data_IF_013574001788
#
_entry.id   IF_013574001788
#
_cell.length_a   1.000
_cell.length_b   1.000
_cell.length_c   1.000
_cell.angle_alpha   90.00
_cell.angle_beta   90.00
_cell.angle_gamma   90.00
#
_symmetry.space_group_name_H-M   'P 1'
#
loop_
_entity.id
_entity.type
_entity.pdbx_description
1 polymer ?
#
# COMPACT_ATOMS: atom_id res chain seq x y z
N UNK A 1 -2.93 -22.63 15.35
CA UNK A 1 -3.90 -22.61 14.67
C UNK A 1 -3.79 -23.55 13.64
N UNK A 2 -4.47 -24.52 13.47
CA UNK A 2 -4.83 -25.41 12.36
C UNK A 2 -5.47 -25.11 11.80
N UNK A 3 -6.47 -24.29 11.67
CA UNK A 3 -7.39 -23.15 10.51
C UNK A 3 -7.03 -21.81 10.79
N UNK A 4 -6.07 -21.39 10.07
CA UNK A 4 -5.89 -19.61 9.90
C UNK A 4 -7.26 -19.28 8.99
N UNK A 5 -7.32 -18.02 9.39
CA UNK A 5 -8.42 -17.25 8.96
C UNK A 5 -7.79 -16.82 7.16
N UNK A 6 -9.24 -17.67 6.47
CA UNK A 6 -9.27 -17.43 4.66
C UNK A 6 -8.79 -16.62 4.35
N UNK A 7 -9.02 -15.22 4.62
CA UNK A 7 -8.12 -14.09 4.25
C UNK A 7 -6.69 -13.67 4.36
N UNK A 8 -6.23 -13.76 5.30
CA UNK A 8 -4.52 -14.70 5.58
C UNK A 8 -3.96 -15.47 4.32
N UNK A 9 -4.37 -16.20 4.43
CA UNK A 9 -4.27 -17.32 3.24
C UNK A 9 -4.19 -16.77 1.87
N UNK A 10 -5.09 -15.73 1.71
CA UNK A 10 -5.45 -15.38 0.74
C UNK A 10 -5.01 -14.29 0.24
N UNK A 11 -4.08 -13.71 0.92
CA UNK A 11 -3.11 -12.47 0.90
C UNK A 11 -1.78 -12.81 0.92
N UNK A 12 -1.26 -14.34 1.02
CA UNK A 12 0.35 -14.58 1.63
C UNK A 12 0.97 -14.15 0.41
N UNK A 13 0.22 -13.39 -1.12
CA UNK A 13 1.12 -12.70 -1.89
C UNK A 13 2.22 -11.74 -1.30
N UNK A 14 1.97 -10.58 0.22
CA UNK A 14 2.86 -9.91 0.49
C UNK A 14 3.97 -10.46 2.01
N UNK A 15 3.82 -12.08 2.18
CA UNK A 15 4.37 -12.53 2.97
C UNK A 15 4.88 -14.04 2.30
N UNK A 16 5.68 -13.91 1.08
CA UNK A 16 5.97 -15.31 -0.05
C UNK A 16 6.79 -16.56 0.89
N UNK A 17 7.96 -15.73 2.31
CA UNK A 17 8.54 -16.79 3.09
C UNK A 17 7.54 -17.29 3.94
N UNK A 18 6.05 -17.36 4.21
CA UNK A 18 5.54 -18.20 5.14
C UNK A 18 4.96 -19.11 4.64
N UNK A 19 5.01 -20.56 5.10
CA UNK A 19 4.32 -21.61 4.63
C UNK A 19 4.77 -22.95 5.64
N UNK A 20 3.98 -23.46 5.25
CA UNK A 20 4.29 -24.72 6.27
C UNK A 20 3.20 -25.17 7.44
N UNK A 21 3.49 -26.08 8.39
CA UNK A 21 2.49 -26.15 9.61
C UNK A 21 2.03 -25.33 10.66
N UNK A 22 3.19 -24.02 10.59
CA UNK A 22 2.96 -23.21 11.20
C UNK A 22 2.21 -21.83 10.57
N UNK A 23 2.64 -21.70 9.34
CA UNK A 23 1.69 -20.67 8.35
C UNK A 23 0.81 -19.62 9.27
N UNK A 24 -0.52 -20.22 9.54
CA UNK A 24 -1.52 -19.39 9.75
C UNK A 24 -1.33 -18.82 11.22
N UNK A 25 -0.46 -19.22 12.32
CA UNK A 25 -0.11 -18.74 13.28
C UNK A 25 0.59 -17.40 13.25
N UNK A 26 1.60 -17.80 12.17
CA UNK A 26 3.02 -16.54 11.90
C UNK A 26 2.02 -15.39 11.01
N UNK A 27 1.38 -15.83 10.30
CA UNK A 27 0.05 -15.04 9.59
C UNK A 27 -0.61 -13.92 10.68
N UNK A 28 -1.32 -14.78 11.14
CA UNK A 28 -1.86 -14.16 12.35
C UNK A 28 -1.10 -13.28 13.54
N UNK A 29 0.09 -13.60 13.98
CA UNK A 29 0.78 -12.89 14.84
C UNK A 29 1.55 -11.76 13.95
N UNK A 30 2.20 -12.04 12.55
CA UNK A 30 2.23 -10.77 11.97
C UNK A 30 1.27 -9.77 12.07
N UNK A 31 -0.11 -9.75 11.40
CA UNK A 31 -1.50 -9.57 10.91
C UNK A 31 -1.98 -8.32 12.92
N UNK A 32 -1.45 -9.15 14.14
CA UNK A 32 -1.76 -8.77 15.24
C UNK A 32 -0.62 -7.56 15.53
N UNK A 33 0.52 -8.25 15.25
CA UNK A 33 2.00 -7.07 15.67
C UNK A 33 1.72 -5.72 14.78
N UNK A 34 0.70 -6.01 13.22
CA UNK A 34 0.99 -4.94 12.62
C UNK A 34 -0.45 -4.08 13.33
N UNK A 35 -1.15 -4.28 13.93
CA UNK A 35 -2.14 -3.30 14.45
C UNK A 35 -1.81 -2.77 15.35
N UNK A 36 -1.25 -3.69 16.63
CA UNK A 36 -1.47 -3.32 17.61
C UNK A 36 -0.33 -2.59 17.61
N UNK A 37 0.68 -2.53 17.15
CA UNK A 37 2.09 -1.31 17.23
C UNK A 37 1.64 -0.40 15.66
N UNK A 38 0.43 -0.36 15.58
CA UNK A 38 0.12 0.61 14.39
C UNK A 38 0.70 2.14 15.15
N UNK A 39 1.51 3.22 14.23
CA UNK A 39 2.05 4.43 14.76
C UNK A 39 3.31 4.34 15.44
N UNK A 40 4.08 3.26 15.77
CA UNK A 40 5.14 2.62 16.78
C UNK A 40 6.10 2.65 15.81
N UNK A 41 6.06 3.00 14.69
CA UNK A 41 7.56 3.35 13.79
C UNK A 41 8.12 1.89 13.46
N UNK A 42 7.77 0.86 13.89
CA UNK A 42 7.82 -0.67 14.02
C UNK A 42 7.32 -1.59 12.01
N UNK A 43 6.42 -0.86 11.66
CA UNK A 43 6.19 -1.57 10.68
C UNK A 43 7.14 -1.63 9.38
N UNK A 44 8.38 -0.36 9.28
CA UNK A 44 8.84 -0.41 8.06
C UNK A 44 10.23 -2.08 8.63
N UNK A 45 10.34 -1.71 9.74
CA UNK A 45 11.78 -2.69 10.23
C UNK A 45 10.95 -3.97 9.79
N UNK A 46 10.18 -4.26 10.53
CA UNK A 46 9.05 -5.48 10.21
C UNK A 46 8.96 -5.91 8.52
N UNK A 47 8.90 -5.23 7.93
CA UNK A 47 8.72 -5.40 6.19
C UNK A 47 10.15 -5.48 5.66
N UNK A 48 11.55 -5.16 6.56
CA UNK A 48 12.51 -4.72 6.13
C UNK A 48 12.97 -6.81 6.85
N UNK A 49 12.71 -7.29 7.52
CA UNK A 49 13.46 -8.39 8.76
C UNK A 49 12.85 -9.43 8.24
N UNK A 50 11.05 -9.28 7.31
CA UNK A 50 10.21 -10.48 6.91
C UNK A 50 10.45 -10.50 5.57
N UNK A 51 11.45 -10.22 4.75
CA UNK A 51 11.07 -9.62 3.44
C UNK A 51 9.90 -9.32 2.84
N UNK A 52 8.69 -8.92 3.34
CA UNK A 52 7.28 -8.74 3.32
C UNK A 52 7.54 -7.35 2.33
N UNK A 53 8.64 -7.05 1.55
CA UNK A 53 8.38 -5.75 0.45
C UNK A 53 7.22 -5.60 -0.09
N UNK A 54 7.16 -6.43 -0.73
CA UNK A 54 5.87 -6.79 -1.79
C UNK A 54 4.53 -5.74 -1.15
N UNK A 55 4.88 -6.00 0.19
CA UNK A 55 3.37 -5.20 1.14
C UNK A 55 3.57 -3.33 0.76
N UNK A 56 4.44 -2.86 0.66
CA UNK A 56 4.79 -1.46 -0.23
C UNK A 56 4.18 -1.33 -1.58
N UNK A 57 4.28 -2.53 -2.59
CA UNK A 57 3.05 -1.86 -3.86
C UNK A 57 2.02 -1.83 -3.77
N UNK A 58 1.42 -2.10 -2.88
CA UNK A 58 -0.11 -3.15 -2.60
C UNK A 58 -0.81 -1.13 -2.80
N UNK A 59 -1.52 -0.60 -3.60
CA UNK A 59 -2.90 -0.13 -3.87
C UNK A 59 -3.21 0.60 -2.50
N UNK A 60 -2.84 1.86 -2.10
CA UNK A 60 -3.68 2.44 -1.07
C UNK A 60 -5.58 2.52 -2.08
N UNK A 61 -6.22 1.88 -0.98
CA UNK A 61 -7.44 1.86 -1.47
C UNK A 61 -8.30 2.91 -0.37
N UNK A 62 -9.38 3.91 -1.10
CA UNK A 62 -10.06 4.25 -0.07
C UNK A 62 -11.77 3.45 0.13
N UNK A 63 -12.85 4.49 0.11
CA UNK A 63 -14.19 3.94 0.29
C UNK A 63 -14.78 3.30 -0.89
N UNK A 64 -15.08 1.89 -0.94
CA UNK A 64 -15.71 1.49 -2.33
C UNK A 64 -17.32 2.09 -2.50
N UNK A 65 -17.47 2.37 -4.02
CA UNK A 65 -18.52 2.39 -4.63
C UNK A 65 -18.91 1.58 -5.52
N UNK A 66 -20.41 1.26 -5.43
CA UNK A 66 -20.74 0.17 -5.85
C UNK A 66 -21.20 0.72 -7.83
N UNK A 67 -21.76 1.74 -7.42
CA UNK A 67 -22.00 2.71 -8.79
C UNK A 67 -22.27 4.06 -9.19
N UNK A 68 -21.92 4.95 -9.77
CA UNK A 68 -22.19 6.23 -10.30
C UNK A 68 -23.53 6.73 -9.45
N UNK A 69 -23.60 7.56 -8.64
CA UNK A 69 -24.65 7.82 -7.90
C UNK A 69 -24.58 8.75 -6.86
N UNK A 70 -25.85 9.26 -5.52
CA UNK A 70 -25.37 9.87 -4.64
C UNK A 70 -25.44 9.00 -3.52
N UNK A 71 -24.65 9.74 -2.74
CA UNK A 71 -24.01 8.76 -1.26
C UNK A 71 -24.09 9.86 -0.17
N UNK A 72 -24.50 9.45 0.87
CA UNK A 72 -24.76 9.80 2.41
C UNK A 72 -22.99 8.87 2.94
N UNK A 73 -21.91 9.90 3.09
CA UNK A 73 -21.02 9.46 3.50
C UNK A 73 -21.04 9.32 5.30
N UNK A 74 -22.01 10.06 5.91
CA UNK A 74 -21.80 10.63 7.11
C UNK A 74 -23.13 9.50 8.55
N UNK A 75 -23.76 9.16 7.51
CA UNK A 75 -25.43 8.65 7.77
C UNK A 75 -26.26 9.95 8.42
N UNK A 76 -26.49 11.31 8.07
CA UNK A 76 -27.27 11.70 8.56
C UNK A 76 -28.40 12.08 7.82
N UNK A 77 -28.42 11.24 6.80
CA UNK A 77 -29.97 10.86 5.90
C UNK A 77 -30.37 12.17 4.71
N UNK A 78 -29.10 12.59 4.64
CA UNK A 78 -28.54 13.60 3.10
C UNK A 78 -27.47 13.34 2.42
N UNK A 79 -27.57 13.35 1.16
CA UNK A 79 -26.20 13.06 0.52
C UNK A 79 -25.43 13.97 0.54
N UNK A 80 -24.02 13.68 0.72
CA UNK A 80 -22.98 14.36 0.20
C UNK A 80 -22.03 14.49 -0.64
N UNK A 81 -22.20 13.80 -1.53
CA UNK A 81 -21.32 13.39 -2.59
C UNK A 81 -22.53 12.72 -3.74
N UNK A 82 -22.15 13.48 -4.96
CA UNK A 82 -22.60 12.65 -6.26
C UNK A 82 -21.51 12.10 -7.10
N UNK A 83 -21.20 10.86 -7.49
CA UNK A 83 -20.30 10.40 -8.32
C UNK A 83 -20.92 10.31 -9.86
N UNK A 84 -20.29 11.03 -10.81
CA UNK A 84 -21.06 10.64 -12.39
C UNK A 84 -20.23 10.75 -13.16
N UNK A 85 -20.31 10.30 -14.43
CA UNK A 85 -19.54 9.85 -15.57
C UNK A 85 -19.10 10.69 -16.66
N UNK A 86 -20.64 11.40 -17.06
CA UNK A 86 -20.69 11.71 -18.26
C UNK A 86 -21.07 13.10 -17.94
N UNK A 87 -22.35 13.63 -17.56
CA UNK A 87 -23.00 15.14 -17.82
C UNK A 87 -23.31 15.01 -16.08
N UNK A 88 -22.71 16.24 -15.56
CA UNK A 88 -23.22 16.90 -14.24
C UNK A 88 -24.74 16.47 -13.83
N UNK A 89 -25.41 15.91 -12.93
CA UNK A 89 -26.70 15.98 -12.97
C UNK A 89 -27.49 16.65 -12.25
N UNK A 90 -26.90 17.69 -11.33
CA UNK A 90 -27.06 18.64 -10.70
C UNK A 90 -26.78 20.15 -9.95
N UNK A 91 -27.08 20.79 -9.07
CA UNK A 91 -25.91 21.39 -8.18
C UNK A 91 -26.98 22.05 -7.11
N UNK A 92 -27.34 21.03 -6.49
CA UNK A 92 -27.81 20.87 -4.97
C UNK A 92 -26.85 21.41 -4.35
N UNK A 93 -27.65 22.35 -3.06
CA UNK A 93 -26.57 22.74 -2.40
C UNK A 93 -26.27 21.62 -1.17
N UNK A 94 -25.18 21.91 -0.57
CA UNK A 94 -24.58 20.70 0.41
C UNK A 94 -23.71 19.51 -0.13
N UNK A 95 -24.49 19.16 -1.94
CA UNK A 95 -23.65 17.87 -2.17
C UNK A 95 -22.59 18.24 -3.35
N UNK A 96 -21.72 17.43 -2.91
CA UNK A 96 -20.24 17.94 -4.08
C UNK A 96 -20.09 16.89 -4.99
N UNK A 97 -20.35 16.84 -6.50
CA UNK A 97 -20.47 16.56 -7.89
C UNK A 97 -18.83 16.36 -8.07
N UNK A 98 -18.71 14.99 -8.19
CA UNK A 98 -17.43 14.35 -8.30
C UNK A 98 -17.65 13.81 -9.60
N UNK A 99 -16.70 13.89 -10.74
CA UNK A 99 -16.82 13.33 -12.02
C UNK A 99 -15.29 12.40 -11.68
N UNK A 100 -16.12 11.57 -12.09
CA UNK A 100 -15.07 9.76 -12.54
C UNK A 100 -14.39 9.78 -13.70
N UNK A 101 -12.69 9.41 -12.92
CA UNK A 101 -11.78 9.47 -14.15
C UNK A 101 -10.94 10.77 -14.84
N UNK A 102 -12.01 12.12 -14.29
CA UNK A 102 -11.46 13.50 -13.89
C UNK A 102 -10.99 13.95 -13.05
N UNK A 103 -12.08 13.82 -11.64
CA UNK A 103 -12.00 14.19 -10.78
C UNK A 103 -11.06 13.15 -9.28
N UNK A 104 -12.08 11.94 -9.82
CA UNK A 104 -11.96 10.53 -9.10
C UNK A 104 -11.30 9.61 -9.78
N UNK A 105 -10.71 8.96 -9.25
CA UNK A 105 -9.98 6.85 -9.92
C UNK A 105 -10.87 6.10 -9.23
N UNK A 106 -11.82 5.56 -9.51
CA UNK A 106 -12.11 3.97 -9.01
C UNK A 106 -11.51 2.74 -9.44
N UNK A 107 -11.25 1.94 -8.56
CA UNK A 107 -10.54 0.87 -9.48
C UNK A 107 -10.98 0.06 -10.29
N UNK A 108 -12.30 -0.23 -10.72
CA UNK A 108 -12.90 -0.98 -11.42
C UNK A 108 -13.38 0.29 -12.64
N UNK A 109 -13.60 1.09 -13.17
CA UNK A 109 -14.02 1.99 -13.92
C UNK A 109 -14.75 2.86 -13.09
N UNK A 110 -16.07 2.92 -13.33
CA UNK A 110 -17.28 3.40 -13.20
C UNK A 110 -17.54 2.77 -11.55
N UNK A 111 -17.17 2.43 -10.81
CA UNK A 111 -17.24 1.31 -9.47
C UNK A 111 -16.06 0.86 -8.69
N UNK A 112 -15.85 0.38 -7.74
CA UNK A 112 -14.84 -0.04 -6.99
C UNK A 112 -14.34 1.15 -5.92
N UNK A 113 -13.40 0.77 -5.52
CA UNK A 113 -12.61 1.07 -4.12
C UNK A 113 -11.86 2.44 -4.64
N UNK A 114 -12.17 3.57 -4.28
CA UNK A 114 -11.81 5.07 -4.02
C UNK A 114 -9.83 5.44 -4.06
N UNK A 115 -9.30 5.38 -5.53
CA UNK A 115 -8.19 5.56 -5.33
C UNK A 115 -7.54 7.21 -5.05
N UNK A 116 -7.05 7.09 -3.75
CA UNK A 116 -6.60 8.64 -3.66
C UNK A 116 -5.55 9.21 -3.61
N UNK A 117 -4.68 7.92 -4.12
CA UNK A 117 -3.26 8.93 -5.24
C UNK A 117 -3.17 8.05 -6.35
N UNK A 118 -3.89 8.97 -7.42
CA UNK A 118 -4.02 8.92 -8.77
C UNK A 118 -2.93 9.47 -9.35
N UNK A 119 -2.66 8.06 -10.36
CA UNK A 119 -0.83 8.20 -11.15
C UNK A 119 -0.30 7.94 -9.73
N UNK A 120 0.01 7.48 -8.68
CA UNK A 120 1.01 7.07 -7.97
C UNK A 120 1.27 5.05 -8.74
N UNK A 121 2.41 5.11 -8.78
CA UNK A 121 2.78 3.39 -8.70
C UNK A 121 4.22 3.28 -7.73
N UNK A 122 3.58 2.64 -7.12
CA UNK A 122 4.51 2.01 -5.58
C UNK A 122 5.13 1.07 -6.08
N UNK A 123 6.44 1.42 -5.81
CA UNK A 123 7.48 0.88 -5.83
C UNK A 123 8.11 -0.11 -5.12
N UNK A 124 9.23 -1.11 -5.24
CA UNK A 124 9.80 -1.48 -4.27
C UNK A 124 11.05 -2.87 -5.28
N UNK A 125 12.32 -2.31 -4.44
CA UNK A 125 13.08 -3.37 -5.74
C UNK A 125 14.04 -4.27 -4.60
N UNK A 126 13.03 -5.91 -5.23
CA UNK A 126 13.71 -7.27 -4.05
C UNK A 126 14.82 -7.25 -3.72
N UNK A 127 15.73 -6.37 -4.65
CA UNK A 127 17.11 -6.61 -4.39
C UNK A 127 17.95 -5.46 -4.04
N UNK A 128 17.34 -4.56 -3.54
CA UNK A 128 18.25 -3.18 -3.16
C UNK A 128 17.42 -2.68 -1.27
N UNK A 129 16.01 -2.55 -1.77
CA UNK A 129 15.29 -1.94 -0.64
C UNK A 129 15.67 -2.87 0.66
N UNK A 130 16.04 -3.78 0.96
CA UNK A 130 16.10 -4.23 1.91
C UNK A 130 17.43 -4.06 2.88
N UNK A 131 18.68 -3.09 2.20
CA UNK A 131 19.49 -2.28 3.00
C UNK A 131 19.59 -1.34 2.24
N UNK A 132 20.02 -0.43 3.61
CA UNK A 132 20.24 0.59 3.59
C UNK A 132 21.72 1.17 2.78
N UNK A 133 22.12 1.75 1.63
CA UNK A 133 23.21 2.50 1.08
C UNK A 133 24.32 2.67 2.12
N UNK A 134 25.24 2.38 1.51
CA UNK A 134 26.88 2.74 2.49
C UNK A 134 27.04 3.89 2.43
N UNK A 135 27.22 4.78 3.49
CA UNK A 135 27.66 6.54 2.86
C UNK A 135 28.86 6.17 2.14
N UNK A 136 28.37 7.37 1.13
CA UNK A 136 29.65 7.55 -0.25
C UNK A 136 31.10 7.64 0.48
N UNK A 137 30.74 8.48 1.55
CA UNK A 137 32.19 9.28 2.23
C UNK A 137 33.15 7.53 3.28
N UNK A 138 32.13 6.85 3.82
CA UNK A 138 32.81 5.75 4.44
C UNK A 138 33.18 4.84 3.30
N UNK A 139 33.24 4.71 2.08
CA UNK A 139 33.53 4.32 0.52
C UNK A 139 35.08 4.73 0.41
N UNK A 140 34.83 6.08 0.23
CA UNK A 140 35.75 7.05 -0.37
C UNK A 140 36.88 6.69 0.95
N UNK A 141 37.01 7.12 2.09
CA UNK A 141 37.83 6.75 3.50
C UNK A 141 38.28 5.49 3.19
N UNK A 142 37.92 4.49 3.01
CA UNK A 142 38.23 3.21 2.71
C UNK A 142 38.99 2.78 1.50
N UNK A 143 38.85 3.72 0.33
CA UNK A 143 39.35 3.82 -1.00
C UNK A 143 38.95 2.21 -1.34
N UNK A 144 37.13 2.18 -1.11
CA UNK A 144 36.37 0.82 -1.74
C UNK A 144 36.94 0.30 -1.17
N UNK A 145 37.40 -0.19 -0.03
CA UNK A 145 37.80 -1.46 0.59
C UNK A 145 36.12 -2.26 0.91
N UNK A 146 35.57 -0.84 1.21
CA UNK A 146 33.79 -1.32 1.52
C UNK A 146 33.25 -1.26 0.39
N UNK A 147 32.55 -2.20 -0.20
CA UNK A 147 31.72 -2.28 -1.49
C UNK A 147 30.29 -1.84 -1.10
N UNK A 148 29.60 -1.54 -2.21
CA UNK A 148 28.83 -0.91 -1.58
C UNK A 148 27.14 -2.09 -1.92
N UNK A 149 25.93 -2.54 -1.14
CA UNK A 149 25.21 -2.74 -1.11
C UNK A 149 24.55 -3.29 -2.42
N UNK A 150 23.53 -4.29 -2.68
CA UNK A 150 23.45 -4.68 -4.02
C UNK A 150 22.13 -3.75 -4.83
N UNK A 151 22.84 -3.23 -5.44
CA UNK A 151 21.37 -2.14 -6.31
C UNK A 151 21.86 -0.87 -5.98
N UNK A 152 22.39 -0.67 -5.05
CA UNK A 152 22.53 0.94 -4.46
C UNK A 152 23.85 1.21 -5.41
N UNK A 153 23.97 2.44 -6.11
CA UNK A 153 24.73 3.25 -7.08
C UNK A 153 25.09 4.42 -5.98
N UNK A 154 26.28 4.68 -6.56
CA UNK A 154 26.68 5.74 -5.47
C UNK A 154 27.78 7.00 -6.22
N UNK A 155 27.57 5.98 -7.71
CA UNK A 155 28.67 6.85 -8.86
C UNK A 155 30.02 7.02 -8.57
N UNK A 156 30.59 6.03 -7.24
CA UNK A 156 32.27 5.66 -7.27
C UNK A 156 32.42 4.66 -7.82
N UNK A 157 33.66 4.51 -8.60
CA UNK A 157 34.07 3.62 -9.72
C UNK A 157 35.57 3.44 -8.77
N UNK A 158 35.56 2.46 -8.20
CA UNK A 158 36.79 1.72 -7.19
C UNK A 158 37.22 0.06 -8.14
#
# INVERSE_FOLDING_TARGET
NANPDPYLLANTTGYPNVSGANQGVILEIRRERTIELLSEHFRYDDILRWKAGQNMKQAILGMYFPSPGEYDLNGDGQNDICLYTDTKPGNAQGITYLKIDSDIKLSDGNKGYLSPHKGLTLFWNEQRDYFYPIPSNERLITNGALTQNPGWDDGLNF
#
